data_IF_532005762246
#
_entry.id   IF_532005762246
#
_cell.length_a   1.000
_cell.length_b   1.000
_cell.length_c   1.000
_cell.angle_alpha   90.00
_cell.angle_beta   90.00
_cell.angle_gamma   90.00
#
_symmetry.space_group_name_H-M   'P 1'
#
loop_
_entity.id
_entity.type
_entity.pdbx_description
1 polymer ?
#
# COMPACT_ATOMS: atom_id res chain seq x y z
N UNK A 1 -22.79 -14.22 -11.75
CA UNK A 1 -22.13 -14.60 -11.96
C UNK A 1 -20.62 -15.26 -11.22
N UNK A 2 -20.48 -16.73 -10.68
CA UNK A 2 -19.65 -16.62 -9.96
C UNK A 2 -17.61 -16.01 -10.29
N UNK A 3 -17.13 -15.26 -9.51
CA UNK A 3 -15.46 -15.24 -9.92
C UNK A 3 -15.03 -16.76 -9.87
N UNK A 4 -14.09 -16.79 -10.92
CA UNK A 4 -13.39 -17.89 -11.25
C UNK A 4 -12.54 -17.36 -10.24
N UNK A 5 -12.08 -18.57 -9.15
CA UNK A 5 -10.95 -18.74 -8.04
C UNK A 5 -10.00 -18.56 -8.76
N UNK A 6 -9.06 -17.68 -9.41
CA UNK A 6 -7.64 -18.27 -10.11
C UNK A 6 -6.70 -18.62 -9.03
N UNK A 7 -6.31 -19.61 -9.39
CA UNK A 7 -5.32 -20.35 -8.45
C UNK A 7 -3.87 -19.44 -7.78
N UNK A 8 -3.57 -18.74 -7.04
CA UNK A 8 -2.23 -18.30 -6.30
C UNK A 8 -1.37 -19.63 -6.68
N UNK A 9 -0.41 -19.56 -7.81
CA UNK A 9 0.15 -20.55 -7.75
C UNK A 9 1.43 -19.58 -7.54
N UNK A 10 1.81 -19.37 -6.11
CA UNK A 10 3.73 -18.91 -5.50
C UNK A 10 3.98 -19.31 -6.83
N UNK A 11 4.57 -18.52 -7.10
CA UNK A 11 5.62 -18.12 -8.36
C UNK A 11 7.22 -18.65 -7.59
N UNK A 12 7.70 -19.59 -7.51
CA UNK A 12 9.03 -20.38 -6.39
C UNK A 12 10.23 -19.51 -6.56
N UNK A 13 9.99 -18.42 -7.38
CA UNK A 13 11.43 -17.76 -7.70
C UNK A 13 11.19 -16.53 -7.76
N UNK A 14 10.28 -16.05 -6.71
CA UNK A 14 10.06 -14.84 -6.05
C UNK A 14 10.75 -15.12 -4.55
N UNK A 15 11.81 -14.19 -4.66
CA UNK A 15 12.72 -13.93 -3.31
C UNK A 15 11.32 -12.58 -2.41
N UNK A 16 11.34 -12.86 -1.55
CA UNK A 16 10.62 -12.15 -0.45
C UNK A 16 11.25 -11.04 -0.34
N UNK A 17 10.67 -9.80 0.03
CA UNK A 17 11.17 -8.41 0.39
C UNK A 17 10.18 -7.87 0.82
N UNK A 18 10.98 -6.98 1.75
CA UNK A 18 10.47 -5.43 2.15
C UNK A 18 10.07 -4.63 1.59
N UNK A 19 8.80 -4.00 1.40
CA UNK A 19 8.61 -3.00 0.60
C UNK A 19 7.95 -2.02 1.58
N UNK A 20 8.10 -0.89 1.44
CA UNK A 20 6.66 0.42 1.74
C UNK A 20 5.93 1.09 0.65
N UNK A 21 4.50 1.06 0.93
CA UNK A 21 4.16 1.87 0.07
C UNK A 21 3.45 3.21 0.66
N UNK A 22 4.09 4.36 -0.04
CA UNK A 22 3.46 5.69 0.98
C UNK A 22 1.99 6.00 -0.15
N UNK A 23 0.77 6.43 0.89
CA UNK A 23 -0.02 7.21 0.10
C UNK A 23 -1.51 5.47 0.33
N UNK A 24 -2.19 5.41 1.36
CA UNK A 24 -3.16 4.62 2.00
C UNK A 24 -4.67 4.97 0.99
N UNK A 25 -4.47 5.54 -0.30
CA UNK A 25 -5.49 5.55 -1.35
C UNK A 25 -5.71 3.96 -1.96
N UNK A 26 -6.23 4.38 -3.08
CA UNK A 26 -6.93 3.37 -3.70
C UNK A 26 -5.60 2.87 -4.24
N UNK A 27 -4.99 3.37 -5.33
CA UNK A 27 -3.39 2.72 -5.80
C UNK A 27 -2.55 1.99 -4.86
N UNK A 28 -2.33 3.19 -4.25
CA UNK A 28 -1.03 2.49 -2.86
C UNK A 28 -2.02 1.06 -2.50
N UNK A 29 -3.30 1.25 -1.32
CA UNK A 29 -3.58 0.31 -0.84
C UNK A 29 -3.71 -0.87 -1.40
N UNK A 30 -4.37 -1.31 -2.49
CA UNK A 30 -4.47 -2.42 -3.85
C UNK A 30 -3.50 -2.65 -3.88
N UNK A 31 -2.35 -1.87 -4.33
CA UNK A 31 -1.07 -2.24 -4.61
C UNK A 31 -0.18 -2.98 -3.75
N UNK A 32 -0.44 -2.63 -2.36
CA UNK A 32 0.17 -3.04 -0.80
C UNK A 32 -0.46 -4.91 -1.22
N UNK A 33 -1.38 -4.74 -1.16
CA UNK A 33 -2.16 -6.22 -0.96
C UNK A 33 -2.00 -7.24 -2.17
N UNK A 34 -1.47 -6.20 -3.26
CA UNK A 34 -0.66 -7.10 -4.27
C UNK A 34 0.58 -7.92 -4.15
N UNK A 35 1.41 -6.86 -3.38
CA UNK A 35 2.69 -7.52 -3.01
C UNK A 35 2.67 -8.63 -1.92
N UNK A 36 1.41 -8.48 -0.86
CA UNK A 36 1.35 -9.51 0.34
C UNK A 36 1.23 -10.64 -0.56
N UNK A 37 0.09 -10.43 -1.56
CA UNK A 37 -0.49 -11.86 -2.30
C UNK A 37 0.86 -12.30 -3.01
N UNK A 38 1.97 -11.73 -3.41
CA UNK A 38 2.74 -12.34 -3.95
C UNK A 38 4.20 -12.62 -3.32
N UNK A 39 3.88 -12.62 -1.61
CA UNK A 39 5.13 -13.44 -0.20
C UNK A 39 5.60 -11.97 0.20
N UNK A 40 5.39 -11.00 -0.78
CA UNK A 40 6.52 -9.76 0.31
C UNK A 40 5.87 -9.33 1.61
N UNK A 41 6.50 -8.28 1.98
CA UNK A 41 6.49 -7.93 3.47
C UNK A 41 6.25 -6.54 3.09
N UNK A 42 4.95 -5.84 4.04
CA UNK A 42 4.72 -4.43 3.03
C UNK A 42 3.99 -3.58 4.27
N UNK A 43 4.77 -2.48 4.17
CA UNK A 43 4.35 -1.28 5.23
C UNK A 43 3.39 -0.39 4.42
N UNK A 44 2.73 -0.25 5.02
CA UNK A 44 1.61 1.12 4.45
C UNK A 44 1.94 2.29 5.31
N UNK A 45 2.24 3.17 4.56
CA UNK A 45 2.59 4.44 4.93
C UNK A 45 1.63 5.95 4.58
N UNK A 46 0.76 6.49 5.70
CA UNK A 46 -0.19 7.63 5.44
C UNK A 46 0.04 8.68 5.98
N UNK A 47 0.52 9.61 5.79
CA UNK A 47 0.34 11.18 6.59
C UNK A 47 -0.96 11.12 7.93
N UNK A 48 -2.07 10.82 7.39
CA UNK A 48 -3.58 10.79 7.82
C UNK A 48 -3.13 9.49 9.33
N UNK A 49 -3.44 9.59 10.90
CA UNK A 49 -3.14 8.70 11.72
C UNK A 49 -4.40 7.99 11.65
N UNK A 50 -5.54 8.33 11.26
CA UNK A 50 -6.74 8.31 10.84
C UNK A 50 -7.07 6.77 9.99
N UNK A 51 -6.30 6.82 8.64
CA UNK A 51 -6.01 6.34 7.51
C UNK A 51 -4.74 4.69 8.12
N UNK A 52 -3.83 4.96 8.91
CA UNK A 52 -3.09 4.02 9.54
C UNK A 52 -3.89 3.40 10.82
N UNK A 53 -5.19 4.07 11.45
CA UNK A 53 -5.41 3.29 12.45
C UNK A 53 -6.46 2.55 11.81
N UNK A 54 -6.99 2.69 10.36
CA UNK A 54 -8.25 2.07 9.76
C UNK A 54 -7.40 0.97 9.17
N UNK A 55 -6.31 1.22 8.41
CA UNK A 55 -5.64 0.02 7.97
C UNK A 55 -5.23 -0.90 8.96
N UNK A 56 -4.46 -0.58 10.01
CA UNK A 56 -3.73 -1.54 11.41
C UNK A 56 -5.30 -2.58 11.74
N UNK A 57 -6.55 -1.93 11.77
CA UNK A 57 -8.01 -2.62 12.31
C UNK A 57 -8.54 -3.63 11.00
N UNK A 58 -7.66 -3.37 9.64
CA UNK A 58 -8.09 -4.63 8.78
C UNK A 58 -9.26 -3.78 7.92
N UNK A 59 -9.55 -2.25 7.90
CA UNK A 59 -10.36 -1.44 7.09
C UNK A 59 -9.84 -0.69 6.54
N UNK A 60 -10.46 -0.76 5.07
CA UNK A 60 -10.19 0.31 4.25
C UNK A 60 -10.45 1.93 4.06
N UNK A 61 -10.04 2.71 3.91
CA UNK A 61 -10.72 4.12 3.40
C UNK A 61 -11.40 4.31 2.48
N UNK A 62 -11.61 3.40 1.39
CA UNK A 62 -12.06 3.06 0.67
C UNK A 62 -13.42 1.82 0.10
N UNK A 63 -14.40 2.11 -0.48
CA UNK A 63 -15.27 0.64 -1.26
C UNK A 63 -14.36 -0.16 -2.23
N UNK A 64 -13.86 -1.29 -2.28
CA UNK A 64 -13.09 -2.32 -3.23
C UNK A 64 -13.58 -3.66 -2.85
N UNK A 65 -14.55 -4.77 -3.50
CA UNK A 65 -14.66 -6.28 -3.45
C UNK A 65 -13.54 -6.71 -2.99
N UNK A 66 -13.56 -7.52 -1.59
CA UNK A 66 -12.74 -8.74 -1.28
C UNK A 66 -11.24 -7.92 -0.28
N UNK A 67 -11.37 -6.39 -0.43
CA UNK A 67 -10.38 -5.51 -0.05
C UNK A 67 -10.20 -5.59 1.25
N UNK A 68 -10.76 -5.78 2.21
CA UNK A 68 -10.76 -5.60 3.79
C UNK A 68 -10.47 -7.38 4.23
N UNK A 69 -11.10 -8.30 3.54
CA UNK A 69 -11.14 -9.21 3.80
C UNK A 69 -9.39 -9.82 3.62
N UNK A 70 -9.00 -9.46 2.23
CA UNK A 70 -7.42 -9.28 1.93
C UNK A 70 -6.18 -9.00 3.26
N UNK A 71 -6.95 -7.72 3.48
CA UNK A 71 -6.60 -7.15 4.51
C UNK A 71 -6.08 -7.80 5.86
N UNK A 72 -7.16 -7.88 6.44
CA UNK A 72 -7.62 -8.53 7.43
C UNK A 72 -6.34 -9.72 7.52
N UNK A 73 -6.80 -10.41 6.63
CA UNK A 73 -5.71 -11.58 6.38
C UNK A 73 -4.34 -11.80 6.54
N UNK A 74 -3.80 -10.90 5.58
CA UNK A 74 -1.97 -10.60 5.49
C UNK A 74 -1.76 -9.73 6.32
N UNK A 75 -2.48 -8.71 7.40
CA UNK A 75 -2.26 -8.32 8.82
C UNK A 75 -2.15 -9.28 9.66
N UNK A 76 -3.28 -10.06 9.82
CA UNK A 76 -3.14 -11.72 10.47
C UNK A 76 -1.84 -12.24 10.44
N UNK A 77 -1.06 -12.04 9.51
CA UNK A 77 0.08 -13.42 8.62
C UNK A 77 1.15 -12.74 8.86
N UNK A 78 0.84 -11.50 9.73
CA UNK A 78 2.43 -10.32 9.99
C UNK A 78 2.98 -9.89 8.18
N UNK A 79 2.37 -10.06 7.02
CA UNK A 79 2.77 -9.95 6.44
C UNK A 79 2.53 -8.10 5.71
N UNK A 80 1.20 -7.44 6.41
CA UNK A 80 0.94 -6.20 6.31
C UNK A 80 0.97 -5.59 7.43
N UNK A 81 1.97 -4.18 7.10
CA UNK A 81 2.00 -3.52 8.57
C UNK A 81 1.11 -2.02 8.24
N UNK A 82 1.03 -1.00 8.91
CA UNK A 82 0.67 0.55 8.69
C UNK A 82 1.49 1.62 9.43
N UNK A 83 1.94 2.82 8.97
CA UNK A 83 2.52 3.67 9.99
C UNK A 83 2.83 5.09 9.35
N UNK A 84 2.79 5.80 10.19
CA UNK A 84 2.85 7.41 9.70
C UNK A 84 4.39 7.75 9.22
N UNK A 85 5.36 6.86 9.87
CA UNK A 85 6.90 7.13 10.13
C UNK A 85 6.93 6.79 8.76
N UNK A 86 7.23 7.80 8.37
CA UNK A 86 7.91 7.18 6.60
C UNK A 86 9.10 7.22 6.64
N UNK A 87 10.05 7.88 7.28
CA UNK A 87 11.55 7.72 7.75
C UNK A 87 11.71 6.24 8.50
N UNK A 88 11.17 6.21 9.21
CA UNK A 88 11.53 4.30 9.46
C UNK A 88 10.97 3.68 8.85
N UNK A 89 10.10 3.66 7.56
CA UNK A 89 9.24 2.66 6.58
C UNK A 89 10.57 2.33 5.99
N UNK A 90 11.14 3.64 5.24
CA UNK A 90 12.39 3.48 3.82
C UNK A 90 13.32 3.26 4.47
N UNK A 91 13.82 3.22 5.88
CA UNK A 91 15.29 2.80 6.65
C UNK A 91 14.86 0.63 6.68
N UNK A 92 13.24 0.71 6.83
CA UNK A 92 13.07 -1.01 7.06
C UNK A 92 12.77 -1.71 5.71
N UNK A 93 12.95 -1.10 5.14
CA UNK A 93 12.34 -1.39 3.46
C UNK A 93 13.33 -1.10 2.19
N UNK A 94 13.57 -2.40 1.33
CA UNK A 94 14.37 -2.97 0.03
C UNK A 94 13.89 -1.39 -1.10
N UNK A 95 12.55 -1.65 -1.15
CA UNK A 95 11.92 -1.05 -2.17
C UNK A 95 10.81 0.26 -1.83
N UNK A 96 10.69 1.36 -2.14
CA UNK A 96 9.13 2.27 -1.76
C UNK A 96 9.07 2.97 -2.81
N UNK A 97 7.59 2.82 -2.90
CA UNK A 97 6.75 3.03 -3.66
C UNK A 97 6.06 4.23 -3.67
N UNK A 98 6.03 5.22 -4.32
CA UNK A 98 5.15 6.60 -4.42
C UNK A 98 3.93 6.30 -4.68
N UNK A 99 2.89 6.53 -3.61
CA UNK A 99 1.33 6.06 -4.41
C UNK A 99 0.40 7.25 -3.90
N UNK A 100 1.18 8.39 -3.71
CA UNK A 100 0.26 9.96 -3.23
C UNK A 100 -0.75 10.35 -4.83
N UNK A 101 -1.69 10.98 -3.81
CA UNK A 101 -2.36 11.67 -5.34
C UNK A 101 -1.25 13.20 -5.99
N UNK A 102 -1.82 13.05 -7.33
CA UNK A 102 -1.77 13.99 -8.50
C UNK A 102 -2.58 14.08 -8.99
N UNK A 103 -3.71 15.35 -8.23
CA UNK A 103 -5.18 15.85 -8.94
C UNK A 103 -4.32 16.40 -10.56
N UNK A 104 -5.19 16.31 -11.33
CA UNK A 104 -5.40 16.90 -12.56
C UNK A 104 -5.82 18.68 -12.38
N UNK A 105 -5.22 19.65 -12.84
CA UNK A 105 -6.01 20.49 -12.96
C UNK A 105 -6.96 20.95 -14.57
N UNK A 106 -7.77 21.62 -14.59
CA UNK A 106 -8.44 21.90 -15.66
C UNK A 106 -7.68 22.33 -17.20
N UNK A 107 -6.86 22.82 -16.49
CA UNK A 107 -5.85 23.25 -17.71
C UNK A 107 -4.94 22.11 -18.10
N UNK A 108 -5.01 21.09 -17.89
CA UNK A 108 -4.24 19.80 -17.76
C UNK A 108 -2.88 19.71 -17.47
N UNK A 109 -3.09 20.46 -16.53
CA UNK A 109 -1.70 20.72 -15.92
C UNK A 109 -2.02 19.16 -14.31
N UNK A 110 -0.50 19.65 -13.37
CA UNK A 110 -1.06 18.09 -12.55
C UNK A 110 -0.53 18.85 -11.18
N UNK A 111 -1.12 18.39 -10.29
CA UNK A 111 -0.43 19.05 -8.62
C UNK A 111 0.47 17.98 -8.33
N UNK A 112 1.75 18.29 -8.29
CA UNK A 112 2.85 17.03 -7.83
C UNK A 112 3.43 17.34 -6.17
N UNK A 113 2.54 18.76 -5.81
CA UNK A 113 3.50 18.76 -4.35
C UNK A 113 3.11 17.75 -3.24
N UNK A 114 1.95 16.98 -3.39
CA UNK A 114 2.29 15.56 -2.83
C UNK A 114 3.03 14.76 -3.06
N UNK A 115 3.61 14.24 -4.07
CA UNK A 115 4.71 13.63 -5.15
C UNK A 115 5.92 13.99 -4.43
N UNK A 116 5.91 15.49 -4.40
CA UNK A 116 7.31 16.03 -3.73
C UNK A 116 7.60 16.29 -2.44
N UNK A 117 6.59 16.39 -1.91
CA UNK A 117 6.80 15.99 -0.58
C UNK A 117 7.46 14.62 0.01
N UNK A 118 6.51 13.86 -0.54
CA UNK A 118 6.71 12.62 -0.44
C UNK A 118 7.93 11.55 -0.60
N UNK A 119 8.81 12.31 -1.80
CA UNK A 119 10.19 12.35 -2.42
C UNK A 119 11.03 12.56 -1.31
N UNK A 120 11.12 13.75 -0.48
CA UNK A 120 11.15 14.56 -0.05
C UNK A 120 12.06 14.02 1.34
N UNK A 121 10.33 13.00 1.62
CA UNK A 121 10.61 12.50 3.04
C UNK A 121 11.14 11.23 2.72
N UNK A 122 11.42 10.88 1.40
CA UNK A 122 12.42 9.03 1.50
C UNK A 122 14.24 9.71 1.72
N UNK A 123 14.12 10.71 1.33
CA UNK A 123 15.55 11.02 1.12
C UNK A 123 15.95 11.43 -0.14
#
# INVERSE_FOLDING_TARGET
>A
MPLSTVPTTSNPNVTPRRISVVGTGYVGLVTALAFAEHGHKVTCVDILPERVAQVSEGSAPFYEPGLEETLVRHIGEGKVDATTDTADAVRGTEVTFLCVGTPSSPDGTYDLGQLLSAAEDVG
#
